data_IF_137204807568
#
_entry.id   IF_137204807568
#
_cell.length_a   1.000
_cell.length_b   1.000
_cell.length_c   1.000
_cell.angle_alpha   90.00
_cell.angle_beta   90.00
_cell.angle_gamma   90.00
#
_symmetry.space_group_name_H-M   'P 1'
#
loop_
_entity.id
_entity.type
_entity.pdbx_description
1 polymer ?
#
# COMPACT_ATOMS: atom_id res chain seq x y z
N UNK A 1 -11.10 22.16 -5.77
CA UNK A 1 -10.87 20.72 -5.58
C UNK A 1 -9.48 20.38 -6.40
N UNK A 2 -8.73 19.51 -5.19
CA UNK A 2 -7.68 19.28 -5.43
C UNK A 2 -7.49 17.95 -6.87
N UNK A 3 -7.16 17.99 -7.70
CA UNK A 3 -7.53 16.31 -8.59
C UNK A 3 -6.60 15.68 -7.91
N UNK A 4 -7.31 14.40 -7.66
CA UNK A 4 -7.33 13.20 -6.76
C UNK A 4 -6.02 12.60 -7.51
N UNK A 5 -5.80 12.82 -8.70
CA UNK A 5 -5.19 11.84 -9.52
C UNK A 5 -3.72 11.80 -9.77
N UNK A 6 -2.66 13.40 -9.36
CA UNK A 6 -1.48 13.14 -9.20
C UNK A 6 -1.38 13.12 -7.80
N UNK A 7 -2.03 12.63 -7.03
CA UNK A 7 -1.68 12.96 -5.05
C UNK A 7 -2.11 11.03 -5.72
N UNK A 8 -2.70 10.18 -5.82
CA UNK A 8 -2.77 8.96 -6.29
C UNK A 8 -1.21 8.21 -6.76
N UNK A 9 -1.24 8.97 -8.04
CA UNK A 9 0.18 8.31 -8.95
C UNK A 9 1.50 8.96 -7.75
N UNK A 10 1.38 9.86 -7.46
CA UNK A 10 2.51 10.30 -6.11
C UNK A 10 2.51 9.21 -4.95
N UNK A 11 1.43 8.83 -4.26
CA UNK A 11 1.31 7.97 -3.26
C UNK A 11 1.90 6.68 -3.60
N UNK A 12 1.17 5.70 -5.16
CA UNK A 12 1.61 4.41 -5.68
C UNK A 12 2.77 4.93 -5.94
N UNK A 13 3.71 5.77 -6.50
CA UNK A 13 5.02 5.91 -6.69
C UNK A 13 5.52 5.38 -5.64
N UNK A 14 5.18 6.08 -4.69
CA UNK A 14 6.56 5.40 -2.89
C UNK A 14 5.82 4.44 -2.92
N UNK A 15 4.87 3.81 -2.50
CA UNK A 15 4.57 2.24 -2.45
C UNK A 15 5.25 1.75 -2.69
N UNK A 16 4.95 1.67 -4.30
CA UNK A 16 5.42 0.62 -5.58
C UNK A 16 6.60 0.31 -5.26
N UNK A 17 8.10 1.81 -4.54
CA UNK A 17 9.07 1.45 -4.63
C UNK A 17 9.94 0.80 -3.66
N UNK A 18 9.16 1.25 -2.56
CA UNK A 18 9.41 0.96 -1.19
C UNK A 18 8.65 0.01 -0.57
N UNK A 19 7.91 -0.91 -0.84
CA UNK A 19 7.04 -1.86 -0.23
C UNK A 19 6.93 -3.26 -1.03
N UNK A 20 7.20 -3.83 -0.68
CA UNK A 20 7.45 -5.30 -1.23
C UNK A 20 6.76 -6.46 -0.26
N UNK A 21 6.78 -7.68 -1.43
CA UNK A 21 5.97 -8.98 -0.89
C UNK A 21 6.90 -10.06 -1.46
N UNK A 22 6.90 -10.84 -0.02
CA UNK A 22 7.89 -12.21 -0.24
C UNK A 22 7.40 -13.08 -0.80
N UNK A 23 7.67 -14.01 -1.72
CA UNK A 23 7.55 -14.83 -2.92
C UNK A 23 8.75 -15.79 -2.74
N UNK A 24 8.40 -17.29 -2.30
CA UNK A 24 10.09 -18.01 -2.44
C UNK A 24 11.20 -16.90 -1.94
N UNK A 25 11.39 -16.70 -0.93
CA UNK A 25 12.40 -15.30 -0.49
C UNK A 25 13.39 -14.10 -1.59
N UNK A 26 11.86 -14.22 -2.39
CA UNK A 26 12.39 -12.61 -3.41
C UNK A 26 11.77 -11.57 -2.85
N UNK A 27 12.01 -10.53 -2.92
CA UNK A 27 11.34 -9.14 -2.64
C UNK A 27 10.78 -8.65 -3.95
N UNK A 28 9.48 -8.70 -3.83
CA UNK A 28 8.55 -8.40 -5.49
C UNK A 28 8.29 -6.99 -5.29
N UNK A 29 8.25 -6.15 -5.60
CA UNK A 29 7.80 -4.92 -5.04
C UNK A 29 6.80 -4.73 -5.55
N UNK A 30 5.65 -3.77 -4.84
CA UNK A 30 4.44 -3.83 -5.33
C UNK A 30 4.25 -2.82 -6.53
N UNK A 31 5.28 -1.82 -6.83
CA UNK A 31 5.19 -1.27 -8.08
C UNK A 31 5.35 -2.31 -9.52
N UNK A 32 5.89 -3.20 -9.44
CA UNK A 32 6.42 -4.43 -10.06
C UNK A 32 5.15 -5.24 -10.21
N UNK A 33 4.21 -5.66 -8.97
CA UNK A 33 3.30 -6.49 -8.95
C UNK A 33 1.91 -5.87 -9.27
N UNK A 34 2.39 -4.31 -10.12
CA UNK A 34 0.46 -3.21 -10.07
C UNK A 34 -0.54 -3.46 -9.11
N UNK A 35 0.29 -3.56 -7.89
CA UNK A 35 -0.60 -3.51 -6.35
C UNK A 35 -0.19 -2.29 -5.80
N UNK A 36 0.60 -1.12 -6.26
CA UNK A 36 1.06 0.38 -5.78
C UNK A 36 -0.37 1.20 -5.78
N UNK A 37 -0.82 1.13 -7.26
CA UNK A 37 -1.90 2.27 -7.68
C UNK A 37 -3.34 1.40 -6.75
N UNK A 38 -3.72 0.39 -6.76
CA UNK A 38 -5.01 -0.27 -5.97
C UNK A 38 -4.78 0.25 -4.95
N UNK A 39 -3.65 0.22 -4.06
CA UNK A 39 -3.29 0.82 -2.35
C UNK A 39 -3.57 2.00 -2.20
N UNK A 40 -3.10 2.87 -3.11
CA UNK A 40 -2.58 4.11 -3.05
C UNK A 40 -4.18 4.71 -3.00
N UNK A 41 -5.36 4.09 -4.05
CA UNK A 41 -6.34 4.49 -4.18
C UNK A 41 -7.33 4.28 -2.73
N UNK A 42 -6.85 3.39 -2.12
CA UNK A 42 -7.58 2.58 -1.01
C UNK A 42 -7.05 3.26 0.48
N UNK A 43 -5.99 3.69 -0.10
CA UNK A 43 -5.47 4.58 1.39
C UNK A 43 -5.93 6.05 1.24
N UNK A 44 -5.63 6.78 0.37
CA UNK A 44 -5.81 7.98 -0.06
C UNK A 44 -7.43 8.64 1.56
N UNK A 45 -8.30 8.24 0.76
CA UNK A 45 -9.43 8.70 1.17
C UNK A 45 -9.39 8.51 2.66
N UNK A 46 -8.10 7.55 3.25
CA UNK A 46 -8.38 7.67 4.96
C UNK A 46 -7.42 8.38 5.89
N UNK A 47 -6.21 8.76 4.84
CA UNK A 47 -5.43 9.71 4.53
C UNK A 47 -6.16 11.26 4.92
N UNK A 48 -6.78 11.15 4.34
CA UNK A 48 -7.51 12.48 4.54
C UNK A 48 -8.70 12.64 5.90
N UNK A 49 -8.52 11.30 6.38
CA UNK A 49 -9.38 11.55 7.57
C UNK A 49 -8.12 11.52 9.09
N UNK A 50 -7.14 11.43 8.96
CA UNK A 50 -6.21 11.79 9.65
C UNK A 50 -5.00 10.67 9.69
N UNK A 51 -4.47 10.82 11.04
CA UNK A 51 -3.24 9.09 11.38
C UNK A 51 -3.36 7.83 10.84
N UNK A 52 -2.67 7.24 9.94
CA UNK A 52 -2.82 5.53 9.92
C UNK A 52 -1.76 5.24 11.03
N UNK A 53 -2.91 4.32 11.74
CA UNK A 53 -2.68 3.01 12.80
C UNK A 53 -2.15 2.32 11.73
N UNK A 54 -1.39 1.18 12.55
CA UNK A 54 -0.73 -0.33 11.72
C UNK A 54 -2.11 -1.10 11.64
N UNK A 55 -3.23 -1.03 12.70
CA UNK A 55 -4.72 -1.69 12.60
C UNK A 55 -5.08 -1.64 11.47
N UNK A 56 -5.12 -0.06 11.00
CA UNK A 56 -5.73 0.26 9.87
C UNK A 56 -5.16 -0.08 8.51
N UNK A 57 -3.88 -0.03 7.93
CA UNK A 57 -3.39 -0.42 7.52
C UNK A 57 -2.83 -2.07 6.97
N UNK A 58 -2.97 -2.82 8.31
CA UNK A 58 -3.26 -4.21 8.76
C UNK A 58 -4.79 -4.20 7.71
N UNK A 59 -6.09 -3.97 8.22
CA UNK A 59 -6.99 -3.81 7.62
C UNK A 59 -7.30 -3.98 6.05
N UNK A 60 -6.62 -2.67 5.52
CA UNK A 60 -6.27 -2.29 4.42
C UNK A 60 -5.89 -3.72 3.37
N UNK A 61 -4.77 -3.86 4.11
CA UNK A 61 -4.16 -4.92 2.98
C UNK A 61 -5.00 -6.41 3.44
N UNK A 62 -5.61 -6.80 4.07
CA UNK A 62 -6.13 -7.90 4.32
C UNK A 62 -7.70 -8.12 3.43
N UNK A 63 -8.54 -6.70 2.95
CA UNK A 63 -9.36 -6.50 1.71
C UNK A 63 -8.29 -6.92 0.50
N UNK A 64 -7.21 -6.63 0.43
CA UNK A 64 -6.34 -6.77 -1.38
C UNK A 64 -6.51 -8.52 -1.21
N UNK A 65 -7.43 -8.95 -2.25
CA UNK A 65 -6.75 -10.49 -2.51
C UNK A 65 -5.98 -10.49 -3.81
N UNK A 66 -5.01 -11.48 -3.40
CA UNK A 66 -3.42 -11.55 -4.82
C UNK A 66 -4.04 -13.12 -5.61
N UNK A 67 -3.60 -12.89 -6.42
CA UNK A 67 -3.74 -14.66 -7.20
C UNK A 67 -2.89 -15.05 -7.06
N UNK A 68 -2.32 -16.38 -7.13
CA UNK A 68 -1.31 -17.11 -7.25
C UNK A 68 -1.11 -18.30 -7.69
N UNK A 69 -0.12 -18.46 -8.58
CA UNK A 69 -0.25 -20.09 -9.44
C UNK A 69 -1.07 -19.92 -10.55
N UNK A 70 -1.48 -18.89 -11.21
CA UNK A 70 -3.05 -18.81 -12.58
C UNK A 70 -4.10 -18.36 -11.72
N UNK A 71 -4.54 -17.84 -10.88
CA UNK A 71 -5.85 -17.85 -10.45
C UNK A 71 -6.02 -19.09 -9.24
N UNK A 72 -5.34 -20.28 -9.18
CA UNK A 72 -5.94 -21.51 -8.50
C UNK A 72 -5.81 -21.15 -7.05
N UNK A 73 -5.22 -19.94 -6.09
CA UNK A 73 -5.07 -19.79 -5.03
C UNK A 73 -5.26 -18.15 -4.42
N UNK A 74 -5.64 -18.14 -3.90
CA UNK A 74 -5.96 -16.27 -3.46
C UNK A 74 -5.49 -16.02 -1.77
N UNK A 75 -4.51 -15.30 -1.72
CA UNK A 75 -4.27 -15.12 -0.72
C UNK A 75 -4.35 -13.39 -0.64
N UNK A 76 -4.76 -13.01 0.84
CA UNK A 76 -4.94 -11.36 1.18
C UNK A 76 -3.09 -11.22 1.44
N UNK A 77 -2.82 -9.83 0.68
CA UNK A 77 -1.43 -9.05 0.50
C UNK A 77 -1.24 -9.03 2.18
N UNK A 78 -1.94 -8.68 3.21
CA UNK A 78 -1.16 -8.62 4.14
C UNK A 78 -0.51 -10.26 4.41
N UNK A 79 -1.00 -11.49 4.66
CA UNK A 79 0.09 -12.38 4.25
C UNK A 79 1.24 -12.96 3.44
N UNK A 80 1.25 -11.99 2.69
CA UNK A 80 2.62 -11.69 1.38
C UNK A 80 3.50 -10.87 1.99
N UNK A 81 3.02 -9.61 2.57
CA UNK A 81 3.82 -8.43 2.79
C UNK A 81 4.75 -8.65 4.42
N UNK A 82 5.79 -8.81 4.19
CA UNK A 82 6.73 -9.00 5.61
C UNK A 82 5.88 -7.74 6.62
N UNK A 83 5.86 -7.96 7.98
CA UNK A 83 5.35 -7.23 9.44
C UNK A 83 6.52 -5.75 8.90
N UNK A 84 7.83 -6.03 8.93
CA UNK A 84 8.59 -4.74 9.23
C UNK A 84 8.22 -3.39 7.72
N UNK A 85 7.66 -4.36 6.49
CA UNK A 85 7.07 -3.79 5.19
C UNK A 85 5.88 -2.94 5.68
N UNK A 86 4.98 -3.41 6.75
CA UNK A 86 3.37 -3.31 7.01
C UNK A 86 4.09 -1.78 7.75
N UNK A 87 4.81 -2.50 9.05
CA UNK A 87 5.53 -1.38 9.91
C UNK A 87 5.82 0.45 8.59
N UNK A 88 6.93 -0.02 7.74
CA UNK A 88 7.55 0.99 6.98
C UNK A 88 6.37 1.71 6.22
N UNK A 89 5.04 0.92 5.81
CA UNK A 89 4.09 1.42 4.90
C UNK A 89 3.18 2.36 5.95
N UNK A 90 3.26 2.08 7.46
CA UNK A 90 2.28 3.29 7.96
C UNK A 90 3.11 4.46 8.30
N UNK A 91 4.50 4.40 8.14
CA UNK A 91 5.77 5.85 8.39
C UNK A 91 5.12 6.02 7.15
N UNK A 92 5.51 6.01 5.73
CA UNK A 92 5.19 6.19 4.24
C UNK A 92 4.17 7.13 4.75
N UNK A 93 3.05 6.05 4.94
CA UNK A 93 1.78 6.85 4.50
C UNK A 93 1.47 7.83 5.68
N UNK A 94 1.91 8.18 6.78
CA UNK A 94 2.01 8.93 7.77
C UNK A 94 2.84 10.43 7.29
N UNK A 95 3.92 10.28 6.97
CA UNK A 95 5.00 11.44 6.12
C UNK A 95 4.19 11.76 4.92
N UNK A 96 4.04 11.00 3.54
CA UNK A 96 3.12 11.50 2.85
C UNK A 96 1.61 12.61 3.12
N UNK A 97 1.21 12.21 3.99
CA UNK A 97 -0.09 12.69 4.72
C UNK A 97 0.37 14.40 5.06
N UNK A 98 2.09 14.32 5.64
CA UNK A 98 2.17 15.77 6.67
C UNK A 98 2.71 16.40 5.19
N UNK A 99 2.96 15.93 4.12
CA UNK A 99 3.77 16.37 3.55
C UNK A 99 3.11 16.67 1.83
N UNK A 100 1.70 16.57 1.99
CA UNK A 100 0.77 16.53 0.95
C UNK A 100 -0.87 17.21 1.10
N UNK A 101 -0.97 16.80 2.43
CA UNK A 101 -2.11 17.19 3.11
C UNK A 101 -2.12 18.17 3.77
N UNK A 102 -1.64 18.03 4.71
CA UNK A 102 -1.18 19.28 5.53
C UNK A 102 -0.27 20.67 5.62
N UNK A 103 0.43 20.48 4.02
CA UNK A 103 0.94 21.74 3.18
C UNK A 103 0.27 22.27 2.66
#
# INVERSE_FOLDING_TARGET
>A
MLSRTPLIERLAAEIGRDIYMDVAKWHLYLGDAKLATPLAEAFLPLLEQGEMSLAQVTSVLQEVSVPLGGDQQFLSLERLIPKANQELLVELLNRFRQEELES
#
